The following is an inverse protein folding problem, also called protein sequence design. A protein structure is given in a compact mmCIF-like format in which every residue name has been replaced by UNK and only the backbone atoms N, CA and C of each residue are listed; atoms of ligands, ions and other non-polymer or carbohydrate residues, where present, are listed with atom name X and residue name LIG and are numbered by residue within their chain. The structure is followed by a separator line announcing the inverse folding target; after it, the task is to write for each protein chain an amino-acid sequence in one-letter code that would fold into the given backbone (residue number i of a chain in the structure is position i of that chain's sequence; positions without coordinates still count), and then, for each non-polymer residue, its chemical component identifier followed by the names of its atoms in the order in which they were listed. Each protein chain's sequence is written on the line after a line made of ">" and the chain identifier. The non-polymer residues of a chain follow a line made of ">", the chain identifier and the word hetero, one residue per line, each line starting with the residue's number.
data_IF_565152644796
#
_entry.id   IF_565152644796
#
_cell.length_a   1.000
_cell.length_b   1.000
_cell.length_c   1.000
_cell.angle_alpha   90.00
_cell.angle_beta   90.00
_cell.angle_gamma   90.00
#
_symmetry.space_group_name_H-M   'P 1'
#
loop_
_entity.id
_entity.type
_entity.pdbx_description
1 polymer ?
#
# COMPACT_ATOMS: atom_id res chain seq x y z
N UNK A 1 -37.71 32.48 -12.80
CA UNK A 1 -37.98 31.15 -12.47
C UNK A 1 -36.38 30.94 -12.68
N UNK A 2 -36.38 30.29 -11.93
CA UNK A 2 -34.48 29.39 -12.07
C UNK A 2 -35.28 28.19 -11.60
N UNK A 3 -35.11 27.20 -11.91
CA UNK A 3 -34.91 26.37 -11.64
C UNK A 3 -33.78 25.37 -10.69
N UNK A 4 -33.73 25.49 -9.68
CA UNK A 4 -32.67 24.57 -8.75
C UNK A 4 -33.14 22.95 -9.23
N UNK A 5 -31.72 22.27 -10.25
CA UNK A 5 -31.95 20.88 -10.23
C UNK A 5 -30.83 20.21 -8.87
N UNK A 6 -31.91 19.52 -7.63
CA UNK A 6 -31.30 19.06 -7.20
C UNK A 6 -30.49 17.55 -7.10
N UNK A 7 -29.14 17.33 -7.52
CA UNK A 7 -29.23 16.22 -7.61
C UNK A 7 -29.23 15.57 -6.31
N UNK A 8 -30.12 14.07 -5.96
CA UNK A 8 -29.70 13.05 -5.43
C UNK A 8 -29.36 11.92 -5.91
N UNK A 9 -28.00 12.19 -5.31
CA UNK A 9 -27.10 10.77 -5.89
C UNK A 9 -27.52 10.34 -4.72
N UNK A 10 -28.47 8.91 -5.04
CA UNK A 10 -28.46 7.45 -3.73
C UNK A 10 -27.09 7.06 -3.78
N UNK A 11 -26.38 6.84 -2.39
CA UNK A 11 -25.45 6.09 -2.53
C UNK A 11 -26.10 4.52 -1.99
N UNK A 12 -26.04 3.53 -3.18
CA UNK A 12 -26.25 2.19 -2.91
C UNK A 12 -24.95 2.14 -1.75
N UNK A 13 -25.07 1.81 -0.42
CA UNK A 13 -24.18 1.31 0.58
C UNK A 13 -24.61 -0.58 -0.23
N UNK A 14 -23.47 -1.16 -1.10
CA UNK A 14 -23.43 -2.35 -1.02
C UNK A 14 -23.06 -3.24 -0.36
N UNK A 15 -23.84 -3.91 0.61
CA UNK A 15 -23.39 -4.45 2.11
C UNK A 15 -22.58 -5.84 1.42
N UNK A 16 -21.06 -5.53 2.03
CA UNK A 16 -20.36 -6.88 1.52
C UNK A 16 -20.13 -7.84 2.23
N UNK A 17 -21.76 -8.72 2.15
CA UNK A 17 -21.31 -9.64 2.89
C UNK A 17 -20.62 -10.66 2.50
N UNK A 18 -19.44 -11.17 2.96
CA UNK A 18 -18.77 -12.03 3.01
C UNK A 18 -19.12 -13.60 4.14
N UNK A 19 -20.10 -14.70 3.03
CA UNK A 19 -20.11 -15.38 3.89
C UNK A 19 -18.79 -16.70 3.71
N UNK A 20 -18.44 -16.79 5.35
CA UNK A 20 -17.60 -17.30 5.76
C UNK A 20 -17.90 -18.62 5.81
N UNK A 21 -17.06 -19.38 5.28
CA UNK A 21 -17.28 -20.76 5.15
C UNK A 21 -16.40 -22.06 6.26
N UNK A 22 -16.37 -23.58 5.96
CA UNK A 22 -15.65 -24.34 6.82
C UNK A 22 -14.53 -24.63 7.09
N UNK A 23 -13.74 -23.76 6.25
CA UNK A 23 -12.32 -23.49 6.13
C UNK A 23 -11.85 -22.25 5.81
N UNK A 24 -11.94 -21.84 6.81
CA UNK A 24 -11.60 -20.56 7.33
C UNK A 24 -10.29 -20.67 8.15
N UNK A 25 -9.05 -19.80 7.87
CA UNK A 25 -8.56 -19.63 9.13
C UNK A 25 -8.31 -18.40 9.49
N UNK A 26 -8.66 -18.14 11.14
CA UNK A 26 -8.69 -17.56 12.06
C UNK A 26 -7.48 -17.77 12.74
N UNK A 27 -7.17 -16.15 12.58
CA UNK A 27 -5.78 -15.45 13.46
C UNK A 27 -6.19 -14.56 14.47
N UNK A 28 -5.92 -14.84 15.91
CA UNK A 28 -5.89 -13.63 16.97
C UNK A 28 -4.86 -13.35 17.14
N UNK A 29 -4.29 -12.23 17.62
CA UNK A 29 -3.07 -11.27 17.60
C UNK A 29 -3.52 -10.48 18.90
N UNK A 30 -3.10 -11.10 20.26
CA UNK A 30 -3.48 -10.55 21.48
C UNK A 30 -2.50 -8.68 21.27
N UNK A 31 -2.76 -8.04 21.69
CA UNK A 31 -2.20 -6.70 21.97
C UNK A 31 -0.59 -6.65 22.49
N UNK A 32 0.01 -7.60 23.59
CA UNK A 32 1.09 -8.09 23.70
C UNK A 32 2.00 -8.18 23.06
N UNK A 33 3.14 -8.29 23.08
CA UNK A 33 4.40 -8.85 22.21
C UNK A 33 4.34 -10.04 22.93
N UNK A 34 4.04 -10.87 22.00
CA UNK A 34 4.52 -12.85 22.11
C UNK A 34 6.08 -13.41 22.52
N UNK A 35 5.74 -14.52 23.47
CA UNK A 35 7.37 -15.05 23.96
C UNK A 35 7.61 -15.75 22.80
N UNK A 36 8.92 -16.47 22.53
CA UNK A 36 9.36 -17.03 21.47
C UNK A 36 9.88 -16.59 20.30
N UNK A 37 10.40 -17.40 19.67
CA UNK A 37 10.66 -17.40 18.11
C UNK A 37 9.61 -16.82 17.25
N UNK A 38 9.49 -16.05 16.40
CA UNK A 38 9.02 -15.70 15.58
C UNK A 38 8.93 -16.66 14.10
N UNK A 39 7.91 -17.11 14.06
CA UNK A 39 7.99 -17.87 11.89
C UNK A 39 7.56 -17.13 10.76
N UNK A 40 8.61 -16.91 10.00
CA UNK A 40 7.72 -15.67 8.90
C UNK A 40 7.47 -16.40 7.58
N UNK A 41 5.83 -16.85 6.52
CA UNK A 41 6.15 -17.11 5.91
C UNK A 41 6.82 -16.12 4.38
N UNK A 42 7.94 -17.29 4.07
CA UNK A 42 8.65 -16.23 2.71
C UNK A 42 8.31 -17.35 1.54
N UNK A 43 7.72 -18.10 1.59
CA UNK A 43 7.56 -18.51 0.55
C UNK A 43 6.19 -18.37 -0.13
N UNK A 44 5.36 -18.40 -1.35
CA UNK A 44 3.56 -18.62 -1.69
C UNK A 44 3.03 -19.78 -1.54
N UNK A 45 2.14 -19.57 -1.07
CA UNK A 45 1.33 -20.67 -1.05
C UNK A 45 -0.01 -20.42 -2.51
N UNK A 46 -1.07 -20.83 -2.63
CA UNK A 46 -2.32 -21.19 -3.76
C UNK A 46 -2.61 -19.78 -3.27
N UNK A 47 -2.92 -19.56 -2.41
CA UNK A 47 -4.02 -18.49 -1.60
C UNK A 47 -2.88 -17.74 -0.61
N UNK A 48 -3.92 -16.53 -0.42
CA UNK A 48 -3.82 -16.21 1.36
C UNK A 48 -2.66 -14.92 1.35
N UNK A 49 -3.22 -14.01 0.47
CA UNK A 49 -2.27 -12.37 0.50
C UNK A 49 -2.88 -11.68 1.78
N UNK A 50 -4.02 -11.98 2.39
CA UNK A 50 -4.16 -10.97 2.75
C UNK A 50 -4.16 -11.68 4.57
N UNK A 51 -3.30 -12.90 4.19
CA UNK A 51 -3.53 -13.52 5.57
C UNK A 51 -2.45 -12.76 6.46
N UNK A 52 -1.94 -12.62 8.16
CA UNK A 52 -1.13 -12.92 8.54
C UNK A 52 0.02 -14.29 8.13
N UNK A 53 1.58 -13.78 7.82
CA UNK A 53 2.51 -14.03 7.51
C UNK A 53 3.64 -14.69 8.65
N UNK A 54 3.39 -13.62 9.66
CA UNK A 54 4.35 -13.62 10.92
C UNK A 54 3.60 -14.30 12.03
N UNK A 55 3.65 -15.49 13.03
CA UNK A 55 3.33 -16.06 14.31
C UNK A 55 4.18 -16.59 15.03
N UNK A 56 4.06 -16.39 16.47
CA UNK A 56 3.63 -15.12 17.08
C UNK A 56 4.10 -13.98 16.64
N UNK A 57 3.44 -12.85 16.83
CA UNK A 57 4.26 -11.27 16.88
C UNK A 57 4.96 -11.13 17.99
N UNK A 58 6.35 -11.20 18.26
CA UNK A 58 7.06 -11.09 19.36
C UNK A 58 7.98 -9.49 18.95
N UNK A 59 9.03 -8.79 19.95
CA UNK A 59 9.21 -7.80 20.03
C UNK A 59 9.95 -7.26 18.59
N UNK A 60 10.31 -8.11 18.26
CA UNK A 60 11.47 -8.37 17.05
C UNK A 60 11.11 -8.12 15.71
N UNK A 61 9.48 -8.89 15.83
CA UNK A 61 9.12 -9.42 14.40
C UNK A 61 7.65 -8.41 14.21
N UNK A 62 7.37 -8.31 12.42
CA UNK A 62 6.05 -7.43 12.49
C UNK A 62 5.37 -8.05 11.04
N UNK A 63 4.21 -7.65 11.00
CA UNK A 63 3.47 -7.79 10.05
C UNK A 63 2.27 -6.18 9.86
N UNK A 64 2.08 -5.83 8.80
CA UNK A 64 1.55 -5.11 8.33
C UNK A 64 0.66 -5.19 7.35
N UNK A 65 -0.89 -4.31 7.22
CA UNK A 65 -1.32 -4.35 5.91
C UNK A 65 -1.43 -2.75 6.00
N UNK A 66 -1.47 -2.32 4.53
CA UNK A 66 -1.37 -0.69 4.50
C UNK A 66 -2.02 -0.75 3.11
N UNK A 67 -2.85 0.28 3.14
CA UNK A 67 -4.13 0.89 2.19
C UNK A 67 -3.64 2.11 1.86
N UNK A 68 -3.82 2.72 0.28
CA UNK A 68 -3.96 4.24 0.24
C UNK A 68 -4.88 4.43 -1.06
N UNK A 69 -4.96 5.80 -1.02
CA UNK A 69 -5.87 6.60 -1.94
C UNK A 69 -5.22 7.66 -2.63
N UNK A 70 -5.12 7.92 -3.49
CA UNK A 70 -4.16 9.65 -4.20
C UNK A 70 -5.76 10.05 -4.81
N UNK A 71 -6.41 10.92 -5.08
CA UNK A 71 -7.29 11.66 -5.62
C UNK A 71 -6.56 11.50 -7.05
N UNK A 72 -7.78 11.38 -8.13
CA UNK A 72 -7.45 10.98 -9.41
C UNK A 72 -7.50 12.67 -10.00
N UNK A 73 -8.21 13.62 -9.59
CA UNK A 73 -8.28 14.86 -9.97
C UNK A 73 -7.26 15.77 -9.90
N UNK A 74 -6.36 15.89 -10.68
CA UNK A 74 -5.05 16.49 -10.46
C UNK A 74 -5.24 17.95 -10.13
N UNK A 75 -6.03 18.67 -9.80
CA UNK A 75 -6.30 20.19 -8.85
C UNK A 75 -6.92 19.76 -7.44
N UNK A 76 -7.36 18.46 -7.02
CA UNK A 76 -7.46 17.91 -5.80
C UNK A 76 -5.87 17.29 -5.33
N UNK A 77 -5.65 18.23 -4.70
CA UNK A 77 -4.19 16.98 -3.80
C UNK A 77 -5.06 16.87 -2.50
N UNK A 78 -5.63 15.94 -2.59
CA UNK A 78 -6.27 14.90 -1.16
C UNK A 78 -5.57 13.72 -1.38
N UNK A 79 -5.18 13.08 -0.59
CA UNK A 79 -4.88 11.74 -0.54
C UNK A 79 -5.06 11.32 1.54
N UNK A 80 -5.55 9.53 1.54
CA UNK A 80 -5.78 8.86 2.61
C UNK A 80 -4.72 7.76 2.41
N UNK A 81 -4.38 7.42 3.83
CA UNK A 81 -3.33 6.08 3.98
C UNK A 81 -3.99 5.42 5.13
N UNK A 82 -4.24 4.13 5.33
CA UNK A 82 -4.48 3.57 6.24
C UNK A 82 -3.42 2.40 6.72
N UNK A 83 -3.18 2.17 7.88
CA UNK A 83 -2.28 1.37 7.79
C UNK A 83 -2.85 0.19 9.22
N UNK A 84 -2.70 -1.24 9.17
CA UNK A 84 -3.04 -1.64 10.41
C UNK A 84 -1.65 -2.45 10.87
N UNK A 85 -1.32 -2.48 11.76
CA UNK A 85 0.07 -3.11 12.58
C UNK A 85 -0.31 -3.94 13.52
N UNK A 86 0.59 -5.08 13.31
CA UNK A 86 0.69 -5.86 14.55
C UNK A 86 2.78 -5.71 14.46
N UNK A 87 2.64 -4.85 15.48
CA UNK A 87 4.01 -4.70 15.26
C UNK A 87 4.46 -3.72 16.61
N UNK A 88 5.34 -3.98 17.14
CA UNK A 88 6.06 -3.23 18.75
C UNK A 88 6.67 -2.43 17.73
N UNK A 89 7.46 -0.92 18.53
CA UNK A 89 7.96 -0.37 18.05
C UNK A 89 9.77 -0.73 18.09
N UNK A 90 10.04 -1.21 18.56
CA UNK A 90 11.55 -1.57 18.65
C UNK A 90 11.44 -2.67 17.54
N UNK A 91 10.47 -3.45 16.84
CA UNK A 91 10.40 -4.01 15.62
C UNK A 91 10.50 -2.80 14.34
N UNK A 92 9.77 -2.21 14.61
CA UNK A 92 9.37 -1.38 13.03
C UNK A 92 9.77 0.41 13.79
N UNK A 93 10.97 1.31 13.03
CA UNK A 93 11.24 2.15 14.30
C UNK A 93 10.12 3.88 13.45
N UNK A 94 9.82 3.50 12.31
CA UNK A 94 8.37 4.80 12.26
C UNK A 94 6.83 4.59 12.97
N UNK A 95 7.10 3.37 13.94
CA UNK A 95 5.80 3.67 15.29
C UNK A 95 6.17 4.35 16.22
N UNK A 96 5.48 5.10 16.81
CA UNK A 96 5.25 5.71 18.67
C UNK A 96 5.13 4.66 19.13
N UNK A 97 5.84 5.23 20.42
CA UNK A 97 6.00 3.91 21.51
C UNK A 97 4.93 3.48 21.90
N UNK A 98 4.18 2.21 21.91
CA UNK A 98 2.79 1.72 22.68
C UNK A 98 3.18 0.34 23.42
N UNK A 99 2.81 -0.14 23.88
CA UNK A 99 2.87 -0.66 25.14
C UNK A 99 1.60 -1.94 24.04
N UNK A 100 0.65 -1.30 22.83
CA UNK A 100 -0.15 -2.72 22.56
C UNK A 100 0.75 -2.99 20.68
N UNK A 101 0.90 -4.01 20.65
CA UNK A 101 1.78 -4.06 19.10
C UNK A 101 0.62 -3.88 17.91
N UNK A 102 -1.01 -3.98 18.37
CA UNK A 102 -2.11 -4.01 17.86
C UNK A 102 -2.43 -2.63 17.21
N UNK A 103 -1.64 -1.73 15.91
CA UNK A 103 -2.25 -0.59 15.87
C UNK A 103 -2.62 0.03 14.68
N UNK A 104 -3.73 0.95 14.86
CA UNK A 104 -4.43 1.29 13.41
C UNK A 104 -4.39 2.81 13.20
N UNK A 105 -3.41 2.72 12.19
CA UNK A 105 -3.22 4.81 11.80
C UNK A 105 -3.76 4.92 10.91
N UNK A 106 -4.13 6.29 10.55
CA UNK A 106 -4.87 7.03 9.58
C UNK A 106 -3.84 8.00 9.16
N UNK A 107 -3.62 8.40 8.01
CA UNK A 107 -3.04 9.92 7.32
C UNK A 107 -3.67 10.57 6.36
N UNK A 108 -4.16 12.06 6.48
CA UNK A 108 -4.75 12.63 5.50
C UNK A 108 -3.81 13.32 5.08
N UNK A 109 -4.22 13.85 3.76
CA UNK A 109 -3.97 15.23 3.02
C UNK A 109 -4.65 15.79 2.64
N UNK A 110 -5.27 17.31 3.12
CA UNK A 110 -5.98 18.14 2.06
C UNK A 110 -6.18 18.60 1.14
N UNK A 111 -6.42 18.75 0.17
CA UNK A 111 -6.29 20.32 -1.20
C UNK A 111 -5.96 21.40 -0.68
N UNK A 112 -6.03 21.77 0.46
CA UNK A 112 -4.99 22.99 0.63
C UNK A 112 -3.47 22.35 1.30
N UNK A 113 -3.30 21.37 1.54
CA UNK A 113 -1.60 21.15 1.56
C UNK A 113 -1.65 20.42 3.32
N UNK A 114 -2.77 21.21 4.04
CA UNK A 114 -3.04 20.44 5.62
C UNK A 114 -3.06 18.96 5.37
N UNK A 115 -1.99 18.30 6.61
CA UNK A 115 -2.16 17.29 6.95
C UNK A 115 -2.63 16.63 7.99
N UNK A 116 -3.17 15.74 7.87
CA UNK A 116 -3.71 15.20 9.84
C UNK A 116 -3.59 13.65 9.64
N UNK A 117 -3.24 13.26 10.99
CA UNK A 117 -2.77 11.50 11.42
C UNK A 117 -3.60 11.61 12.54
N UNK A 118 -4.28 10.01 12.90
CA UNK A 118 -4.82 9.88 14.28
C UNK A 118 -4.00 8.08 14.10
N UNK A 119 -3.93 8.06 15.26
CA UNK A 119 -3.59 6.68 15.94
C UNK A 119 -4.53 5.75 16.69
N UNK A 120 -4.24 4.55 16.86
CA UNK A 120 -5.63 4.04 17.80
C UNK A 120 -4.96 2.47 18.26
N UNK A 121 -4.55 2.76 19.68
CA UNK A 121 -4.28 1.36 20.06
C UNK A 121 -5.38 0.00 19.94
N UNK A 122 -4.88 -1.20 19.84
CA UNK A 122 -6.09 -1.90 19.94
C UNK A 122 -5.38 -3.22 21.00
N UNK A 123 -6.94 -3.60 21.43
CA UNK A 123 -6.68 -4.71 22.95
C UNK A 123 -6.51 -5.76 21.87
N UNK A 124 -6.89 -6.33 20.93
CA UNK A 124 -6.65 -7.48 20.11
C UNK A 124 -6.29 -6.62 18.55
N UNK A 125 -6.24 -8.19 17.52
CA UNK A 125 -6.55 -8.19 16.46
C UNK A 125 -7.10 -9.64 15.79
N UNK A 126 -8.08 -9.19 15.18
CA UNK A 126 -8.76 -10.75 14.58
C UNK A 126 -8.44 -10.54 12.78
N UNK A 127 -7.88 -11.57 12.53
CA UNK A 127 -7.76 -11.85 10.77
C UNK A 127 -8.43 -12.99 10.77
N UNK A 128 -9.19 -13.32 9.56
CA UNK A 128 -9.60 -14.17 8.70
C UNK A 128 -9.41 -14.10 7.30
N UNK A 129 -8.99 -15.62 7.01
CA UNK A 129 -8.59 -15.38 5.75
C UNK A 129 -9.46 -16.83 5.04
N UNK A 130 -10.07 -16.39 3.88
CA UNK A 130 -10.65 -17.56 2.70
C UNK A 130 -10.21 -17.65 1.43
N UNK A 131 -9.19 -18.22 1.15
CA UNK A 131 -8.32 -18.26 -0.51
C UNK A 131 -7.98 -16.59 0.15
N UNK A 132 -7.92 -15.73 -1.07
CA UNK A 132 -7.45 -14.79 -1.32
C UNK A 132 -8.20 -13.24 -0.31
N UNK A 133 -9.55 -13.90 -0.28
CA UNK A 133 -10.52 -13.27 0.44
C UNK A 133 -10.00 -13.00 1.82
N UNK A 134 -10.11 -11.60 2.55
CA UNK A 134 -9.64 -11.31 4.26
C UNK A 134 -10.69 -10.07 4.86
N UNK A 135 -11.04 -10.86 6.52
CA UNK A 135 -11.08 -9.89 7.14
C UNK A 135 -10.36 -9.84 8.33
N UNK A 136 -10.00 -8.12 8.29
CA UNK A 136 -9.42 -7.47 9.78
C UNK A 136 -10.32 -7.21 10.91
N UNK A 137 -10.22 -6.97 11.67
CA UNK A 137 -10.64 -6.62 13.17
C UNK A 137 -9.50 -6.14 14.13
N UNK A 138 -9.42 -4.87 13.89
CA UNK A 138 -8.27 -4.03 14.91
C UNK A 138 -9.22 -3.54 15.89
N UNK A 139 -9.46 -4.98 17.46
CA UNK A 139 -11.11 -4.47 18.21
C UNK A 139 -10.14 -3.56 19.08
N UNK A 140 -11.15 -2.43 19.42
CA UNK A 140 -10.63 -1.31 20.68
C UNK A 140 -10.49 0.08 19.60
N UNK A 141 -9.84 -0.23 18.01
CA UNK A 141 -9.45 1.19 17.54
C UNK A 141 -10.76 1.56 16.66
N UNK A 142 -11.78 1.14 16.40
CA UNK A 142 -13.05 1.19 15.29
C UNK A 142 -12.35 0.61 13.73
N UNK A 143 -11.43 0.28 13.93
CA UNK A 143 -10.96 0.35 12.29
C UNK A 143 -10.88 -1.16 11.69
N UNK A 144 -11.63 -1.40 10.63
CA UNK A 144 -11.63 -2.59 9.72
C UNK A 144 -11.71 -3.14 8.58
N UNK A 145 -11.19 -4.12 8.25
CA UNK A 145 -11.47 -4.29 6.59
C UNK A 145 -12.40 -5.27 6.11
N UNK A 146 -13.07 -5.22 5.28
CA UNK A 146 -13.40 -7.04 4.40
C UNK A 146 -13.17 -6.82 3.02
N UNK A 147 -12.40 -8.09 2.20
CA UNK A 147 -12.47 -8.00 0.94
C UNK A 147 -12.13 -9.15 0.53
N UNK A 148 -11.64 -8.90 -1.16
CA UNK A 148 -9.98 -9.86 -2.03
C UNK A 148 -10.21 -9.01 -3.17
N UNK A 149 -8.92 -9.50 -3.71
CA UNK A 149 -9.33 -8.49 -5.24
C UNK A 149 -9.63 -8.41 -5.75
N UNK A 150 -10.46 -9.82 -6.07
CA UNK A 150 -12.21 -9.99 -6.55
C UNK A 150 -12.97 -9.36 -6.55
N UNK A 151 -13.14 -9.25 -5.32
CA UNK A 151 -14.94 -8.13 -5.28
C UNK A 151 -14.18 -6.39 -4.32
N UNK A 152 -13.51 -6.34 -4.38
CA UNK A 152 -12.80 -5.15 -3.96
C UNK A 152 -12.43 -5.64 -2.45
N UNK A 153 -11.77 -4.36 -1.77
CA UNK A 153 -11.97 -3.81 -0.62
C UNK A 153 -12.97 -2.82 0.41
N UNK A 154 -13.35 -3.09 1.65
CA UNK A 154 -13.96 -2.26 2.04
C UNK A 154 -13.43 -2.09 3.40
N UNK A 155 -12.84 -0.96 3.56
CA UNK A 155 -12.58 -0.32 5.16
C UNK A 155 -13.27 0.48 5.69
N UNK A 156 -13.69 0.00 7.09
CA UNK A 156 -14.82 0.78 7.77
C UNK A 156 -14.19 1.74 8.87
N UNK A 157 -14.17 2.18 9.32
CA UNK A 157 -13.72 3.04 10.76
C UNK A 157 -14.54 3.94 11.28
N UNK A 158 -14.60 3.28 12.47
CA UNK A 158 -15.98 3.91 13.05
C UNK A 158 -15.05 4.28 14.75
N UNK A 159 -14.49 5.40 14.58
CA UNK A 159 -13.37 5.70 15.49
C UNK A 159 -13.81 7.42 15.87
N UNK A 160 -15.06 7.93 16.71
CA UNK A 160 -15.18 8.94 16.91
C UNK A 160 -14.16 9.74 17.78
N UNK A 161 -13.51 8.89 18.88
CA UNK A 161 -12.48 9.60 20.02
C UNK A 161 -11.35 9.60 19.45
N UNK A 162 -10.95 8.74 18.16
CA UNK A 162 -9.79 9.28 17.26
C UNK A 162 -10.00 10.34 15.67
N UNK A 163 -11.27 10.88 16.13
CA UNK A 163 -11.97 12.05 15.15
C UNK A 163 -12.35 11.58 13.73
N UNK A 164 -12.56 10.51 13.37
CA UNK A 164 -12.53 10.17 12.22
C UNK A 164 -13.52 8.62 12.00
N UNK A 165 -14.50 8.53 11.22
CA UNK A 165 -15.61 8.12 10.92
C UNK A 165 -15.69 7.82 9.35
N UNK A 166 -16.36 6.86 8.91
CA UNK A 166 -16.75 6.35 7.77
C UNK A 166 -16.15 5.12 7.09
N UNK A 167 -15.93 5.61 5.16
CA UNK A 167 -15.57 4.03 4.74
C UNK A 167 -14.57 4.69 3.67
N UNK A 168 -13.69 3.70 3.09
CA UNK A 168 -12.92 4.00 1.63
C UNK A 168 -13.28 2.17 1.00
N UNK A 169 -14.07 2.43 -0.23
CA UNK A 169 -14.27 1.23 -0.89
C UNK A 169 -13.19 1.42 -2.30
N UNK A 170 -12.40 0.10 -2.70
CA UNK A 170 -12.00 -0.15 -3.75
C UNK A 170 -12.31 -1.02 -4.82
N UNK A 171 -12.47 -1.01 -5.71
CA UNK A 171 -12.39 -1.63 -6.77
C UNK A 171 -11.08 -1.98 -7.57
N UNK A 172 -10.32 -3.32 -7.65
CA UNK A 172 -9.12 -3.16 -8.39
C UNK A 172 -9.21 -3.19 -10.40
N UNK A 173 -8.63 -2.75 -10.51
CA UNK A 173 -8.11 -2.27 -11.72
C UNK A 173 -7.00 -3.28 -12.64
N UNK A 174 -6.31 -4.14 -11.71
CA UNK A 174 -4.88 -4.44 -12.19
C UNK A 174 -4.80 -6.12 -11.20
N UNK A 175 -4.01 -6.73 -11.79
CA UNK A 175 -3.42 -8.29 -11.46
C UNK A 175 -3.28 -7.97 -10.18
N UNK A 176 -3.01 -8.40 -9.01
CA UNK A 176 -2.40 -8.46 -7.73
C UNK A 176 -1.01 -9.43 -8.05
N UNK A 177 0.10 -9.35 -7.87
CA UNK A 177 1.51 -9.93 -7.88
C UNK A 177 2.72 -10.07 -6.24
N UNK A 178 3.55 -10.79 -6.47
CA UNK A 178 4.33 -11.10 -5.81
C UNK A 178 5.61 -10.02 -6.17
N UNK A 179 6.82 -10.62 -5.41
CA UNK A 179 7.86 -9.86 -5.70
C UNK A 179 8.22 -9.89 -7.13
N UNK A 180 8.50 -11.31 -7.51
CA UNK A 180 8.54 -11.45 -8.75
C UNK A 180 8.00 -11.98 -9.74
N UNK A 181 6.23 -11.77 -9.47
CA UNK A 181 6.04 -12.74 -10.53
C UNK A 181 4.04 -12.61 -10.31
N UNK A 182 3.50 -13.49 -10.90
CA UNK A 182 1.95 -13.51 -11.37
C UNK A 182 1.73 -13.90 -9.48
N UNK A 183 0.48 -13.94 -8.67
CA UNK A 183 -0.02 -15.01 -7.65
C UNK A 183 0.51 -16.46 -8.11
N UNK A 184 1.26 -17.19 -7.82
CA UNK A 184 1.45 -18.36 -7.84
C UNK A 184 2.13 -18.95 -6.75
N UNK A 185 1.91 -20.42 -6.35
CA UNK A 185 2.76 -21.25 -5.35
C UNK A 185 4.03 -21.40 -5.82
N UNK A 186 4.60 -21.45 -4.54
CA UNK A 186 6.01 -21.66 -4.60
C UNK A 186 7.24 -20.28 -5.06
N UNK A 187 6.93 -19.47 -5.31
CA UNK A 187 7.70 -18.25 -5.29
C UNK A 187 8.35 -17.57 -3.87
N UNK A 188 9.22 -16.65 -3.86
CA UNK A 188 9.56 -16.13 -3.40
C UNK A 188 8.16 -14.87 -2.68
N UNK A 189 8.29 -14.60 -1.48
CA UNK A 189 7.78 -13.24 -0.97
C UNK A 189 8.52 -12.42 -0.51
N UNK A 190 10.05 -12.66 -0.68
CA UNK A 190 10.83 -11.76 -0.10
C UNK A 190 11.29 -10.43 -1.32
N UNK A 191 10.84 -9.43 -0.92
CA UNK A 191 11.52 -8.02 -1.62
C UNK A 191 13.02 -8.23 -1.58
N UNK A 192 12.97 -8.67 -0.13
CA UNK A 192 14.37 -8.57 0.16
C UNK A 192 15.20 -9.36 1.38
N UNK A 193 15.98 -9.38 1.86
CA UNK A 193 15.93 -10.35 3.19
C UNK A 193 15.50 -10.29 4.21
N UNK A 194 14.85 -11.47 4.74
CA UNK A 194 14.26 -11.04 5.49
C UNK A 194 12.44 -10.29 5.77
N UNK A 195 12.58 -9.46 4.25
CA UNK A 195 11.44 -8.66 4.29
C UNK A 195 10.80 -9.10 3.44
N UNK A 196 9.36 -9.89 3.98
CA UNK A 196 8.42 -10.04 2.90
C UNK A 196 7.31 -9.12 2.87
N UNK A 197 6.80 -9.44 0.94
CA UNK A 197 6.23 -8.83 0.47
C UNK A 197 4.88 -9.11 -0.17
N UNK A 198 3.57 -8.60 -0.22
CA UNK A 198 2.87 -9.16 -1.72
C UNK A 198 1.97 -7.72 -1.30
N UNK A 199 1.30 -7.84 -2.99
CA UNK A 199 0.53 -6.22 -2.99
C UNK A 199 -0.59 -7.07 -3.84
N UNK A 200 -1.80 -7.19 -3.48
CA UNK A 200 -3.48 -7.63 -3.46
C UNK A 200 -3.95 -6.86 -4.86
N UNK A 201 -3.50 -5.36 -4.29
CA UNK A 201 -4.53 -4.60 -5.28
C UNK A 201 -3.40 -3.68 -5.32
N UNK A 202 -2.31 -4.05 -7.04
CA UNK A 202 -1.84 -2.67 -7.28
C UNK A 202 -2.33 -1.85 -8.19
N UNK A 203 -3.77 -1.30 -7.88
CA UNK A 203 -4.18 -0.12 -8.55
C UNK A 203 -5.53 -0.56 -8.37
N UNK A 204 -6.54 0.39 -7.92
CA UNK A 204 -8.19 0.19 -8.06
C UNK A 204 -8.69 2.21 -8.60
N UNK A 205 -9.81 1.23 -8.40
CA UNK A 205 -10.58 2.83 -8.34
C UNK A 205 -11.33 2.78 -6.78
N UNK A 206 -10.83 3.89 -6.42
CA UNK A 206 -11.27 3.89 -4.59
C UNK A 206 -12.11 4.96 -4.64
N UNK A 207 -13.03 4.96 -3.41
CA UNK A 207 -14.01 6.17 -3.09
C UNK A 207 -13.75 6.27 -1.50
N UNK A 208 -13.09 7.38 -1.54
CA UNK A 208 -13.45 7.84 -0.22
C UNK A 208 -14.37 8.28 0.65
N UNK A 209 -15.06 8.48 1.39
CA UNK A 209 -16.02 8.99 2.42
C UNK A 209 -15.91 8.85 3.73
N UNK A 210 -15.30 10.11 4.54
CA UNK A 210 -14.57 10.39 5.84
C UNK A 210 -15.27 11.14 6.42
N UNK A 211 -16.16 10.93 7.56
CA UNK A 211 -15.50 12.59 8.43
C UNK A 211 -14.24 12.61 9.22
N UNK A 212 -13.69 13.92 9.13
CA UNK A 212 -12.40 14.09 9.52
C UNK A 212 -12.75 15.39 10.74
N UNK A 213 -12.91 15.03 12.14
CA UNK A 213 -13.23 15.99 12.82
C UNK A 213 -14.88 16.48 12.66
N UNK A 214 -15.88 15.57 11.90
CA UNK A 214 -17.11 15.79 11.85
C UNK A 214 -17.14 16.44 10.50
N UNK A 215 -16.27 17.22 9.98
CA UNK A 215 -16.28 17.39 8.59
C UNK A 215 -16.06 16.58 7.85
N UNK A 216 -16.79 16.88 6.28
CA UNK A 216 -16.95 15.80 4.88
C UNK A 216 -15.56 16.22 4.62
N UNK A 217 -15.32 14.46 4.44
CA UNK A 217 -13.43 14.36 3.58
C UNK A 217 -14.07 12.86 2.29
N UNK A 218 -13.86 13.64 1.61
CA UNK A 218 -14.70 12.58 0.64
C UNK A 218 -14.20 12.95 -1.26
N UNK A 219 -13.34 11.76 -1.62
CA UNK A 219 -12.96 12.04 -3.15
C UNK A 219 -12.83 10.72 -4.19
N UNK A 220 -12.60 10.47 -4.92
CA UNK A 220 -12.35 9.40 -5.74
C UNK A 220 -11.23 10.13 -6.46
N UNK A 221 -10.63 8.11 -6.07
CA UNK A 221 -8.87 8.31 -6.62
C UNK A 221 -8.71 6.97 -7.37
N UNK A 222 -7.10 6.85 -7.11
CA UNK A 222 -6.40 5.70 -7.66
C UNK A 222 -6.05 5.23 -6.40
N UNK A 223 -6.50 3.59 -6.15
CA UNK A 223 -5.89 3.00 -4.87
C UNK A 223 -5.42 1.99 -4.71
N UNK A 224 -4.19 1.59 -3.68
CA UNK A 224 -3.63 0.34 -3.49
C UNK A 224 -3.68 -0.38 -2.22
N UNK A 225 -3.16 -1.46 -2.37
CA UNK A 225 -3.10 -2.11 -0.82
C UNK A 225 -2.08 -3.10 -1.25
N UNK A 226 -1.00 -3.56 -0.04
CA UNK A 226 -0.37 -4.56 -0.09
C UNK A 226 0.14 -4.92 1.64
N UNK A 227 0.55 -6.00 1.77
CA UNK A 227 1.07 -6.41 2.80
C UNK A 227 2.82 -6.84 3.06
N UNK A 228 3.27 -6.28 4.64
CA UNK A 228 4.44 -6.16 4.47
C UNK A 228 4.96 -6.63 5.84
N UNK A 229 5.97 -7.92 5.88
CA UNK A 229 6.30 -8.40 7.03
C UNK A 229 7.36 -8.52 7.50
N UNK A 230 8.13 -9.02 8.54
CA UNK A 230 9.73 -9.71 8.75
C UNK A 230 9.56 -10.54 10.09
N UNK A 231 10.02 -11.57 9.90
CA UNK A 231 10.95 -12.07 11.17
C UNK A 231 11.90 -11.44 11.78
N UNK A 232 12.18 -10.60 11.93
CA UNK A 232 13.85 -9.34 11.95
C UNK A 232 13.45 -8.03 12.15
N UNK A 233 14.52 -7.54 12.75
CA UNK A 233 14.40 -6.05 13.40
C UNK A 233 14.02 -5.11 11.82
N UNK A 234 13.36 -3.89 12.08
CA UNK A 234 13.38 -3.33 10.30
C UNK A 234 15.50 -3.01 10.21
N UNK A 235 15.66 -2.17 11.08
CA UNK A 235 16.65 -1.26 10.88
C UNK A 235 17.82 -2.01 10.53
N UNK A 236 17.70 -3.74 11.52
CA UNK A 236 19.14 -4.40 11.41
C UNK A 236 19.12 -4.78 9.53
N UNK A 237 18.07 -4.62 8.50
CA UNK A 237 18.35 -5.45 7.04
C UNK A 237 17.95 -4.38 6.17
N UNK A 238 17.34 -3.65 6.63
CA UNK A 238 16.98 -2.47 5.63
C UNK A 238 18.25 -1.40 5.80
N UNK A 239 19.15 -0.51 4.64
CA UNK A 239 19.14 0.52 4.48
C UNK A 239 18.26 1.79 3.79
N UNK A 240 18.10 1.60 3.35
CA UNK A 240 16.92 2.62 2.11
C UNK A 240 16.10 1.53 1.58
N UNK A 241 15.06 2.28 1.19
CA UNK A 241 13.50 1.40 0.47
C UNK A 241 12.78 3.03 -0.04
N UNK A 242 12.66 2.20 -1.41
CA UNK A 242 12.22 3.13 -2.54
C UNK A 242 11.05 2.57 -3.27
N UNK A 243 9.79 2.98 -2.74
CA UNK A 243 9.08 2.39 -3.08
C UNK A 243 7.67 3.02 -3.94
N UNK A 244 7.15 2.85 -4.75
CA UNK A 244 5.63 3.30 -5.14
C UNK A 244 4.43 2.75 -5.77
N UNK A 245 3.53 3.43 -6.82
CA UNK A 245 2.79 3.16 -7.02
C UNK A 245 2.18 4.45 -7.88
N UNK A 246 1.74 3.34 -9.43
CA UNK A 246 0.74 4.53 -10.26
C UNK A 246 -0.09 4.29 -11.26
N UNK A 247 -0.92 4.97 -11.56
CA UNK A 247 -1.73 4.84 -13.10
C UNK A 247 -1.26 5.71 -14.02
N UNK A 248 -0.87 5.48 -15.03
CA UNK A 248 -0.29 6.41 -16.32
C UNK A 248 -0.84 6.11 -17.59
N UNK A 249 -1.64 6.61 -17.94
CA UNK A 249 -2.71 6.37 -19.15
C UNK A 249 -3.39 4.99 -18.80
N UNK A 250 -3.16 4.18 -19.75
CA UNK A 250 -3.83 2.83 -19.60
C UNK A 250 -2.96 1.73 -18.59
N UNK A 251 -1.91 2.15 -18.49
CA UNK A 251 -0.72 1.22 -17.56
C UNK A 251 -0.71 1.48 -15.97
N UNK A 252 -0.81 0.30 -15.09
CA UNK A 252 -0.47 0.16 -13.50
C UNK A 252 0.80 -0.06 -13.19
N UNK A 253 1.51 0.57 -12.64
CA UNK A 253 3.08 0.60 -12.44
C UNK A 253 2.92 0.22 -11.16
N UNK A 254 4.02 -0.84 -10.35
CA UNK A 254 4.28 -0.64 -9.00
C UNK A 254 6.03 -0.89 -8.88
N UNK A 255 6.58 -0.34 -8.10
CA UNK A 255 8.15 -0.89 -8.04
C UNK A 255 8.58 -0.76 -6.36
N UNK A 256 9.70 -1.23 -6.81
CA UNK A 256 10.42 -1.20 -5.46
C UNK A 256 11.75 -0.92 -5.21
N UNK A 257 12.76 -0.57 -4.92
CA UNK A 257 14.12 -0.67 -4.37
C UNK A 257 14.53 -0.35 -3.64
N UNK A 258 15.00 -1.42 -3.36
CA UNK A 258 15.62 -2.05 -1.41
C UNK A 258 17.27 -1.96 -1.57
N UNK A 259 17.65 -1.28 -0.66
CA UNK A 259 19.07 -1.50 -0.11
C UNK A 259 19.18 -2.31 0.98
N UNK A 260 20.16 -3.48 1.04
CA UNK A 260 20.18 -3.72 2.46
C UNK A 260 21.21 -3.44 3.43
N UNK A 261 21.77 -3.64 4.66
CA UNK A 261 22.70 -2.99 5.55
C UNK A 261 24.27 -3.29 4.91
N UNK A 262 24.45 -4.68 3.81
CA UNK A 262 25.65 -4.18 3.01
C UNK A 262 25.77 -3.88 1.97
N UNK A 263 24.73 -2.81 1.29
CA UNK A 263 24.49 -2.24 0.10
C UNK A 263 24.33 -3.12 -0.89
N UNK A 264 23.66 -4.47 -0.82
CA UNK A 264 22.93 -5.15 -1.52
C UNK A 264 21.67 -4.26 -2.09
N UNK A 265 21.87 -4.54 -3.38
CA UNK A 265 20.29 -4.12 -3.76
C UNK A 265 19.15 -4.80 -4.64
N UNK A 266 17.92 -4.88 -4.13
CA UNK A 266 17.13 -5.85 -4.48
C UNK A 266 15.83 -4.83 -5.20
N UNK A 267 14.97 -5.43 -6.39
CA UNK A 267 14.30 -4.77 -7.02
C UNK A 267 13.07 -5.43 -7.35
N UNK A 268 11.95 -4.77 -7.39
CA UNK A 268 10.51 -5.34 -7.91
C UNK A 268 9.97 -4.73 -9.06
N UNK A 269 9.29 -4.99 -9.96
CA UNK A 269 9.25 -4.15 -11.23
C UNK A 269 7.85 -4.91 -11.68
N UNK A 270 6.52 -3.93 -11.40
CA UNK A 270 5.53 -4.57 -12.22
C UNK A 270 4.87 -3.26 -13.13
N UNK A 271 4.59 -3.98 -14.11
CA UNK A 271 3.33 -3.03 -15.08
C UNK A 271 2.15 -4.01 -15.29
N UNK A 272 1.05 -3.61 -15.37
CA UNK A 272 -0.36 -3.94 -15.81
C UNK A 272 -0.65 -3.21 -16.82
N UNK A 273 -1.26 -3.73 -17.85
CA UNK A 273 -2.13 -2.99 -19.22
C UNK A 273 -3.64 -3.48 -18.92
N UNK A 274 -4.54 -2.74 -19.30
CA UNK A 274 -6.08 -3.40 -19.27
C UNK A 274 -6.82 -4.57 -18.77
N UNK A 275 -5.85 -4.58 -16.91
CA UNK A 275 -6.24 -5.58 -16.53
C UNK A 275 -5.36 -7.04 -16.98
N UNK A 276 -4.47 -7.07 -17.34
CA UNK A 276 -2.75 -8.28 -17.98
C UNK A 276 -1.93 -7.50 -16.89
N UNK A 277 -0.80 -8.41 -16.31
CA UNK A 277 0.58 -8.22 -16.05
C UNK A 277 1.27 -8.78 -17.32
N UNK A 278 1.69 -6.84 -17.54
CA UNK A 278 2.77 -7.22 -18.89
C UNK A 278 4.84 -7.45 -18.56
N UNK A 279 5.01 -7.10 -17.14
CA UNK A 279 6.09 -7.58 -16.39
C UNK A 279 5.40 -7.66 -15.07
N UNK A 280 6.21 -8.26 -14.35
CA UNK A 280 6.12 -8.81 -13.00
C UNK A 280 7.73 -9.59 -12.86
N UNK A 281 8.87 -8.82 -11.79
CA UNK A 281 9.99 -8.98 -12.38
C UNK A 281 10.96 -8.99 -11.23
N UNK A 282 11.71 -9.60 -10.70
CA UNK A 282 12.76 -9.48 -9.94
C UNK A 282 14.28 -8.84 -10.30
N UNK A 283 14.64 -9.35 -12.02
CA UNK A 283 15.78 -8.81 -12.42
C UNK A 283 16.57 -7.52 -12.70
N UNK A 284 17.83 -7.95 -11.93
CA UNK A 284 18.56 -6.78 -12.09
C UNK A 284 18.65 -5.97 -13.04
N UNK A 285 18.53 -4.75 -12.80
CA UNK A 285 17.90 -3.56 -13.97
C UNK A 285 16.68 -3.48 -15.01
N UNK A 286 15.48 -4.03 -14.19
CA UNK A 286 14.63 -4.74 -14.67
C UNK A 286 13.79 -3.03 -14.12
N UNK A 287 14.22 -2.30 -13.33
CA UNK A 287 13.84 -1.15 -13.03
C UNK A 287 14.89 -0.34 -12.43
N UNK A 288 15.06 1.01 -12.95
CA UNK A 288 16.03 2.25 -11.72
C UNK A 288 15.31 3.71 -11.59
N UNK A 289 15.33 3.33 -10.32
CA UNK A 289 14.77 4.54 -9.59
C UNK A 289 15.41 5.36 -8.61
N UNK A 290 15.53 6.18 -9.30
CA UNK A 290 16.14 7.63 -8.23
C UNK A 290 15.46 8.13 -7.11
N UNK A 291 16.08 8.30 -6.14
CA UNK A 291 15.68 8.92 -4.81
C UNK A 291 15.25 10.13 -5.27
N UNK A 292 14.54 11.24 -4.36
CA UNK A 292 13.65 12.42 -4.42
C UNK A 292 14.70 13.09 -3.31
N UNK A 293 15.72 14.36 -3.45
CA UNK A 293 16.12 14.94 -3.13
C UNK A 293 16.88 16.44 -3.67
N UNK A 294 17.93 17.22 -2.53
CA UNK A 294 18.78 18.46 -3.63
C UNK A 294 19.65 17.31 -4.22
N UNK A 295 19.67 18.12 -5.39
CA UNK A 295 20.94 17.37 -7.00
C UNK A 295 20.49 16.28 -6.83
N UNK A 296 19.26 15.81 -7.02
CA UNK A 296 19.14 14.11 -7.82
C UNK A 296 17.85 14.57 -8.77
N UNK A 297 18.56 13.68 -9.91
CA UNK A 297 17.86 13.65 -11.54
C UNK A 297 16.94 12.70 -11.57
N UNK A 298 15.79 12.78 -11.78
CA UNK A 298 14.34 11.89 -11.99
C UNK A 298 14.79 11.97 -13.53
N UNK A 299 14.30 10.35 -13.67
CA UNK A 299 12.89 9.43 -13.65
C UNK A 299 13.33 8.01 -13.31
N UNK A 300 12.40 7.71 -12.66
CA UNK A 300 12.20 5.68 -12.55
C UNK A 300 11.93 5.28 -14.18
N UNK A 301 12.94 4.31 -14.85
CA UNK A 301 12.59 3.70 -15.77
C UNK A 301 12.67 1.95 -15.72
N UNK A 302 11.16 1.48 -16.04
CA UNK A 302 11.01 0.86 -15.79
C UNK A 302 10.96 -0.59 -17.20
N UNK A 303 11.46 -1.83 -17.67
CA UNK A 303 11.89 -2.36 -18.82
C UNK A 303 10.34 -3.31 -18.79
N UNK A 304 9.74 -3.08 -19.78
CA UNK A 304 8.38 -3.66 -20.11
C UNK A 304 8.77 -4.80 -21.61
N UNK A 305 9.89 -5.60 -21.12
CA UNK A 305 10.35 -6.62 -22.38
C UNK A 305 10.48 -6.41 -23.58
N UNK A 306 9.81 -6.75 -24.14
CA UNK A 306 9.03 -7.29 -25.81
C UNK A 306 8.54 -5.93 -25.88
N UNK A 307 8.03 -4.78 -25.02
CA UNK A 307 7.22 -3.60 -25.15
C UNK A 307 8.10 -2.23 -25.45
N UNK A 308 9.45 -2.81 -25.22
CA UNK A 308 10.73 -1.48 -25.04
C UNK A 308 10.57 -1.27 -23.37
N UNK A 309 10.72 0.28 -22.90
CA UNK A 309 10.99 0.51 -21.67
C UNK A 309 9.79 1.91 -21.73
N UNK A 310 8.88 1.45 -20.64
CA UNK A 310 8.00 2.49 -19.76
C UNK A 310 9.29 3.96 -19.12
N UNK A 311 9.46 4.69 -19.76
CA UNK A 311 9.74 5.73 -18.81
C UNK A 311 9.17 6.93 -18.61
N UNK A 312 9.44 7.31 -16.55
CA UNK A 312 7.81 7.33 -16.20
C UNK A 312 8.79 8.88 -15.36
N UNK A 313 8.42 9.93 -15.51
CA UNK A 313 8.50 10.98 -14.50
C UNK A 313 7.72 11.42 -13.43
N UNK A 314 8.02 11.53 -12.35
CA UNK A 314 6.72 11.92 -11.12
C UNK A 314 7.44 13.11 -11.05
N UNK A 315 6.14 14.16 -11.49
CA UNK A 315 6.49 15.59 -10.29
C UNK A 315 5.86 15.38 -9.10
N UNK A 316 6.45 16.02 -7.90
CA UNK A 316 5.70 15.74 -7.00
C UNK A 316 5.44 16.72 -6.85
N UNK A 317 3.96 16.74 -6.34
CA UNK A 317 3.06 18.41 -6.00
C UNK A 317 2.81 18.34 -4.59
N UNK A 318 3.01 17.56 -3.94
CA UNK A 318 3.16 17.54 -2.53
C UNK A 318 4.11 16.57 -1.48
N UNK A 319 4.71 17.02 -0.90
CA UNK A 319 5.34 16.79 -0.22
C UNK A 319 4.53 15.70 1.46
N UNK A 320 4.08 14.92 1.49
CA UNK A 320 2.94 14.54 2.62
C UNK A 320 3.16 13.94 3.90
N UNK A 321 4.82 13.70 3.92
CA UNK A 321 5.42 14.12 5.21
C UNK A 321 7.15 13.95 5.07
N UNK A 322 7.44 14.39 6.10
CA UNK A 322 8.77 13.86 6.43
C UNK A 322 8.95 14.07 7.81
N UNK A 323 8.65 13.23 8.95
CA UNK A 323 8.56 13.10 9.63
C UNK A 323 10.15 12.48 10.67
N UNK A 324 10.73 12.33 10.21
CA UNK A 324 12.50 12.51 10.08
C UNK A 324 13.02 12.93 8.75
N UNK A 325 14.41 13.68 8.91
CA UNK A 325 15.43 13.21 7.71
C UNK A 325 14.95 11.49 6.68
N UNK A 326 15.21 10.99 7.50
CA UNK A 326 15.05 9.33 7.20
C UNK A 326 13.84 8.79 6.45
N UNK A 327 12.62 9.43 6.47
CA UNK A 327 11.26 8.88 5.67
C UNK A 327 10.29 9.80 5.30
N UNK A 328 10.27 10.48 3.69
CA UNK A 328 8.95 10.93 3.37
C UNK A 328 8.37 9.96 2.46
N UNK A 329 7.19 10.63 2.61
CA UNK A 329 5.96 10.28 1.49
C UNK A 329 5.66 11.34 0.66
N UNK A 330 5.27 11.35 -0.68
CA UNK A 330 5.21 12.24 -1.85
C UNK A 330 4.47 11.52 -3.15
N UNK A 331 2.89 12.05 -3.15
CA UNK A 331 2.31 11.80 -4.40
C UNK A 331 2.33 13.11 -5.46
N UNK A 332 2.42 12.90 -6.59
CA UNK A 332 2.19 14.09 -7.91
C UNK A 332 1.51 13.24 -8.92
N UNK A 333 1.93 14.25 -10.14
CA UNK A 333 1.40 13.57 -11.19
C UNK A 333 2.61 13.03 -11.78
N UNK A 334 2.27 12.23 -12.62
CA UNK A 334 3.18 11.09 -13.27
C UNK A 334 3.14 11.31 -14.78
N UNK A 335 4.38 11.40 -15.47
CA UNK A 335 4.29 11.49 -16.71
C UNK A 335 4.72 10.14 -17.67
N UNK A 336 4.33 9.59 -18.66
CA UNK A 336 5.40 8.78 -19.08
C UNK A 336 5.53 8.83 -20.43
N UNK A 337 6.15 7.95 -21.28
CA UNK A 337 6.66 7.37 -22.78
C UNK A 337 6.65 6.09 -22.71
N UNK A 338 6.37 5.51 -23.73
CA UNK A 338 6.69 4.07 -23.72
C UNK A 338 7.87 4.48 -24.82
N UNK A 339 9.14 4.17 -24.68
CA UNK A 339 10.36 3.81 -25.88
C UNK A 339 10.47 2.82 -26.16
N UNK A 340 9.90 2.24 -27.38
CA UNK A 340 9.99 0.92 -28.24
C UNK A 340 11.27 0.50 -28.30
N UNK A 341 11.24 -0.80 -28.47
CA UNK A 341 12.63 -1.34 -29.04
C UNK A 341 12.71 -1.20 -30.89
N UNK A 342 11.92 -0.63 -31.63
CA UNK A 342 11.78 -0.52 -32.43
C UNK A 342 10.56 0.53 -32.70
N UNK A 343 10.96 1.89 -33.43
CA UNK A 343 10.08 2.89 -33.56
C UNK A 343 10.35 4.18 -33.02
N UNK A 344 9.02 4.98 -33.22
CA UNK A 344 9.05 6.27 -32.26
C UNK A 344 8.43 6.13 -31.09
N UNK A 345 9.08 7.04 -30.33
CA UNK A 345 8.45 6.86 -28.47
C UNK A 345 6.85 7.19 -28.82
N UNK A 346 5.80 6.38 -27.71
CA UNK A 346 4.31 7.06 -27.94
C UNK A 346 3.72 8.26 -27.14
N UNK A 347 2.96 8.91 -28.30
CA UNK A 347 2.41 10.01 -26.63
C UNK A 347 2.72 10.28 -25.12
N UNK A 348 2.42 11.09 -25.06
CA UNK A 348 2.74 11.66 -23.78
C UNK A 348 1.67 11.04 -22.78
N UNK A 349 2.43 9.99 -21.88
CA UNK A 349 0.90 9.25 -20.92
C UNK A 349 0.93 10.25 -19.87
N UNK A 350 -0.13 10.37 -19.02
CA UNK A 350 -0.76 11.18 -17.71
C UNK A 350 -1.28 10.47 -16.45
N UNK A 351 -1.14 10.94 -15.19
CA UNK A 351 -1.42 10.20 -14.60
C UNK A 351 -1.31 10.35 -13.36
N UNK A 352 -1.63 9.85 -12.09
CA UNK A 352 -1.02 9.97 -10.43
C UNK A 352 -0.06 8.98 -10.24
N UNK A 353 0.57 9.52 -9.07
CA UNK A 353 1.14 8.06 -8.44
C UNK A 353 2.02 8.71 -6.90
N UNK A 354 1.61 7.97 -5.91
CA UNK A 354 2.46 7.59 -4.43
C UNK A 354 3.54 7.15 -4.95
N UNK A 355 4.58 7.68 -3.97
CA UNK A 355 5.72 7.31 -3.75
C UNK A 355 6.06 7.53 -2.11
N UNK A 356 6.70 6.60 -1.83
CA UNK A 356 7.61 6.73 -0.07
C UNK A 356 8.99 6.37 -0.76
N UNK A 357 9.60 7.01 0.30
CA UNK A 357 10.97 6.70 0.63
C UNK A 357 11.56 6.85 1.76
N UNK A 358 12.70 5.60 2.50
CA UNK A 358 13.34 5.95 3.91
C UNK A 358 14.98 5.51 3.13
N UNK A 359 15.83 5.97 4.26
CA UNK A 359 16.78 5.94 4.51
C UNK A 359 17.31 6.16 5.54
N UNK A 360 17.80 5.07 5.87
CA UNK A 360 18.01 4.60 7.54
C UNK A 360 19.24 4.82 7.37
N UNK A 361 19.77 6.12 8.92
CA UNK A 361 21.22 5.96 8.86
C UNK A 361 22.15 4.87 9.41
N UNK A 362 23.13 5.03 8.97
CA UNK A 362 24.06 3.70 9.79
C UNK A 362 24.30 3.81 12.14
#
# INVERSE_FOLDING_TARGET
>A
MMRTLCFLTGLLSTVFATTFGAHDKVFHIPSAPQNGSSKAQFTSTATGLGAPKVHPINASSFDWWYFDVVSSDADVFSSVVVTFFTSSQPAFPLLSPSDSIVVARIWVSFANGTLWEATSDGDSATVIADGDASTGTWHGTGFSWAGSPASGYLITIDAPDAGVTGTISFRSVAPGHYPCGPIEAGQTLEVGPHIGWANAVPDATAVVDLLIGGNPFAFVGTGYHDKNWSDQIFTTHVASWYWGHGRVGPYSIVWFDFLDRTGTEFVSAYASKDNKIIAATCAPGSIEVRPTGQNATFPPVLNLGGLGRLEVNVTVLVPLIGLNPAYARSFGSISGSIVPVEGHASKPLIGTALLEQFKLTR
#
